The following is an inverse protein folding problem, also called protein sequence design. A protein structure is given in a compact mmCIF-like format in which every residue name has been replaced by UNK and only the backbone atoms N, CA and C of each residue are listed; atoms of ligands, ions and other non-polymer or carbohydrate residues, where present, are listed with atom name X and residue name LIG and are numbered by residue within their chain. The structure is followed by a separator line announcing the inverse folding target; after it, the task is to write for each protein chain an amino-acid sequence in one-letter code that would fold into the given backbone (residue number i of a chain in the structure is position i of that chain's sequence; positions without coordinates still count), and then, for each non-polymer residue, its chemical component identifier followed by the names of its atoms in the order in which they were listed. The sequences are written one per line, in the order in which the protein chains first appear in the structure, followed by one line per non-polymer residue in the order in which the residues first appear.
data_IF_272712536834
#
_entry.id   IF_272712536834
#
_cell.length_a   1.000
_cell.length_b   1.000
_cell.length_c   1.000
_cell.angle_alpha   90.00
_cell.angle_beta   90.00
_cell.angle_gamma   90.00
#
_symmetry.space_group_name_H-M   'P 1'
#
loop_
_entity.id
_entity.type
_entity.pdbx_description
1 polymer ?
#
# COMPACT_ATOMS: atom_id res chain seq x y z
N UNK A 1 54.30 -53.04 40.47
CA UNK A 1 53.37 -53.12 39.36
C UNK A 1 52.18 -51.65 39.22
N UNK A 2 52.45 -51.69 38.22
CA UNK A 2 52.15 -50.00 37.21
C UNK A 2 50.22 -49.85 38.27
N UNK A 3 50.00 -48.77 38.23
CA UNK A 3 50.53 -47.13 37.28
C UNK A 3 49.33 -47.25 36.24
N UNK A 4 48.59 -46.60 36.98
CA UNK A 4 47.51 -45.86 35.33
C UNK A 4 47.25 -44.68 36.64
N UNK A 5 47.81 -43.57 37.23
CA UNK A 5 47.92 -42.20 37.29
C UNK A 5 46.22 -41.42 36.64
N UNK A 6 45.45 -40.71 37.30
CA UNK A 6 44.72 -39.98 36.90
C UNK A 6 45.32 -38.73 36.13
N UNK A 7 45.22 -38.42 34.42
CA UNK A 7 45.22 -37.25 33.77
C UNK A 7 44.73 -36.23 34.56
N UNK A 8 45.19 -34.96 34.66
CA UNK A 8 44.97 -34.00 35.56
C UNK A 8 43.79 -32.89 35.58
N UNK A 9 43.43 -32.41 36.39
CA UNK A 9 42.67 -31.18 36.54
C UNK A 9 43.79 -30.05 35.97
N UNK A 10 43.47 -29.45 34.45
CA UNK A 10 44.28 -28.61 33.80
C UNK A 10 42.61 -27.63 32.89
N UNK A 11 42.13 -26.31 33.76
CA UNK A 11 42.81 -25.29 34.02
C UNK A 11 43.66 -25.12 33.15
N UNK A 12 43.29 -24.85 32.12
CA UNK A 12 43.71 -23.91 30.84
C UNK A 12 42.96 -23.53 29.75
N UNK A 13 41.48 -22.74 29.46
CA UNK A 13 40.85 -22.40 28.45
C UNK A 13 41.28 -20.99 29.22
N UNK A 14 41.91 -20.08 28.57
CA UNK A 14 42.08 -18.62 29.51
C UNK A 14 40.69 -18.20 29.80
N UNK A 15 41.00 -17.14 30.38
CA UNK A 15 40.36 -15.64 31.15
C UNK A 15 39.05 -15.98 29.80
N UNK A 16 37.89 -16.49 29.88
CA UNK A 16 36.85 -15.98 29.08
C UNK A 16 36.21 -14.74 30.06
N UNK A 17 37.06 -13.33 29.26
CA UNK A 17 36.10 -12.17 29.75
C UNK A 17 34.78 -12.22 30.41
N UNK A 18 34.45 -11.30 31.43
CA UNK A 18 33.58 -11.22 31.71
C UNK A 18 32.81 -10.33 30.61
N UNK A 19 31.88 -10.84 29.42
CA UNK A 19 31.38 -10.19 28.09
C UNK A 19 30.24 -9.95 28.64
N UNK A 20 30.31 -8.91 29.44
CA UNK A 20 28.43 -7.97 30.05
C UNK A 20 27.70 -8.89 28.60
N UNK A 21 26.82 -9.61 29.34
CA UNK A 21 25.44 -10.07 28.95
C UNK A 21 24.69 -8.77 29.62
N UNK A 22 25.11 -7.45 29.99
CA UNK A 22 24.15 -6.65 30.10
C UNK A 22 23.48 -5.39 29.42
N UNK A 23 24.34 -5.48 27.98
CA UNK A 23 23.87 -4.08 27.15
C UNK A 23 22.86 -4.74 25.96
N UNK A 24 22.30 -6.08 25.58
CA UNK A 24 21.24 -6.09 24.81
C UNK A 24 19.81 -6.27 25.24
N UNK A 25 19.49 -6.76 26.41
CA UNK A 25 18.18 -6.60 27.45
C UNK A 25 18.63 -5.06 28.12
N UNK A 26 17.48 -4.01 27.78
CA UNK A 26 17.64 -2.69 28.59
C UNK A 26 17.08 -3.31 29.95
N UNK A 27 17.01 -2.12 31.01
CA UNK A 27 16.35 -2.51 32.22
C UNK A 27 15.09 -3.15 31.92
N UNK A 28 14.49 -4.45 32.61
CA UNK A 28 13.31 -5.07 33.00
C UNK A 28 12.18 -3.45 33.06
N UNK A 29 11.89 -2.75 33.52
CA UNK A 29 11.55 -1.27 33.53
C UNK A 29 11.24 -0.92 31.92
N UNK A 30 12.33 -1.17 31.22
CA UNK A 30 12.24 -0.39 29.94
C UNK A 30 11.59 -1.25 28.86
N UNK A 31 11.63 -3.05 29.54
CA UNK A 31 10.80 -3.99 28.43
C UNK A 31 9.49 -3.61 28.71
N UNK A 32 8.65 -3.30 30.31
CA UNK A 32 7.53 -2.85 30.41
C UNK A 32 7.35 -1.63 29.80
N UNK A 33 8.05 -0.74 29.87
CA UNK A 33 7.39 0.57 29.10
C UNK A 33 7.72 0.34 27.61
N UNK A 34 8.10 -0.41 27.15
CA UNK A 34 8.35 -0.70 25.61
C UNK A 34 6.90 -1.36 25.06
N UNK A 35 6.62 -2.52 25.99
CA UNK A 35 5.23 -2.95 25.86
C UNK A 35 3.93 -2.55 26.53
N UNK A 36 3.96 -1.44 27.28
CA UNK A 36 3.21 -0.66 27.89
C UNK A 36 2.95 0.14 26.49
N UNK A 37 3.96 0.87 25.72
CA UNK A 37 3.73 1.82 24.57
C UNK A 37 3.29 0.88 23.11
N UNK A 38 3.56 -0.10 22.97
CA UNK A 38 3.10 -0.94 22.36
C UNK A 38 1.91 -1.23 22.22
N UNK A 39 1.27 -1.50 23.15
CA UNK A 39 -0.13 -1.84 24.00
C UNK A 39 -0.97 -0.72 23.50
N UNK A 40 -0.65 0.44 24.11
CA UNK A 40 -0.92 2.19 24.23
C UNK A 40 -0.95 2.52 22.47
N UNK A 41 -0.21 1.98 21.38
CA UNK A 41 0.31 2.25 20.17
C UNK A 41 -1.07 1.50 19.12
N UNK A 42 -1.37 0.14 19.89
CA UNK A 42 -2.35 -1.09 19.40
C UNK A 42 -3.65 -0.59 19.48
N UNK A 43 -4.12 0.03 20.62
CA UNK A 43 -5.64 0.71 21.41
C UNK A 43 -5.10 1.70 20.38
N UNK A 44 -4.68 2.65 20.26
CA UNK A 44 -4.90 3.92 18.85
C UNK A 44 -5.19 3.39 17.99
N UNK A 45 -4.31 2.54 17.44
CA UNK A 45 -5.20 2.18 16.17
C UNK A 45 -6.19 0.94 15.72
N UNK A 46 -6.41 0.50 16.76
CA UNK A 46 -8.41 0.15 16.74
C UNK A 46 -8.78 1.08 16.97
N UNK A 47 -8.68 2.25 17.80
CA UNK A 47 -9.71 3.52 18.08
C UNK A 47 -9.75 3.85 16.07
N UNK A 48 -8.86 4.38 15.79
CA UNK A 48 -8.58 5.09 14.61
C UNK A 48 -9.51 3.92 13.43
N UNK A 49 -9.21 2.72 13.32
CA UNK A 49 -9.73 1.64 12.21
C UNK A 49 -11.14 1.81 13.09
N UNK A 50 -11.58 1.60 14.01
CA UNK A 50 -13.26 1.81 14.89
C UNK A 50 -13.62 3.06 14.09
N UNK A 51 -12.92 4.44 14.22
CA UNK A 51 -13.35 5.61 13.67
C UNK A 51 -13.93 5.59 12.22
N UNK A 52 -13.01 5.14 11.12
CA UNK A 52 -12.87 5.05 10.19
C UNK A 52 -13.91 4.09 9.26
N UNK A 53 -14.10 3.11 10.45
CA UNK A 53 -15.28 1.96 9.65
C UNK A 53 -16.29 2.21 9.76
N UNK A 54 -16.81 3.60 10.86
CA UNK A 54 -17.93 3.72 11.59
C UNK A 54 -18.28 5.17 10.61
N UNK A 55 -17.30 5.82 9.59
CA UNK A 55 -17.19 6.79 8.88
C UNK A 55 -18.02 6.12 7.78
N UNK A 56 -16.91 5.43 7.38
CA UNK A 56 -17.32 4.03 5.70
C UNK A 56 -18.67 3.92 5.52
N UNK A 57 -19.55 3.53 6.97
CA UNK A 57 -20.66 3.16 7.06
C UNK A 57 -21.68 4.00 6.57
N UNK A 58 -21.19 5.11 7.85
CA UNK A 58 -22.25 6.63 7.64
C UNK A 58 -22.50 7.18 6.24
N UNK A 59 -21.34 7.03 5.47
CA UNK A 59 -21.86 7.79 3.81
C UNK A 59 -21.65 6.63 3.06
N UNK A 60 -21.87 5.18 3.29
CA UNK A 60 -22.08 4.27 2.34
C UNK A 60 -21.62 4.17 1.38
N UNK A 61 -19.90 4.10 2.12
CA UNK A 61 -18.99 3.90 0.98
C UNK A 61 -19.06 2.20 0.92
N UNK A 62 -18.87 1.91 -0.67
CA UNK A 62 -18.85 0.38 -0.83
C UNK A 62 -18.00 -0.25 -0.94
N UNK A 63 -16.81 -0.38 -0.24
CA UNK A 63 -15.42 -0.61 -0.03
C UNK A 63 -15.19 -2.19 -0.05
N UNK A 64 -14.20 -2.93 -0.55
CA UNK A 64 -14.11 -4.06 -0.70
C UNK A 64 -13.08 -4.19 0.76
N UNK A 65 -12.51 -3.82 0.49
CA UNK A 65 -10.84 -3.37 2.11
C UNK A 65 -12.00 -2.78 3.50
N UNK A 66 -11.59 -4.06 4.55
CA UNK A 66 -11.83 -2.95 5.42
C UNK A 66 -11.32 -3.43 6.37
N UNK A 67 -10.96 -2.34 7.54
CA UNK A 67 -9.74 -2.56 8.23
C UNK A 67 -10.08 -3.54 10.06
N UNK A 68 -9.22 -4.45 10.32
CA UNK A 68 -9.64 -5.35 11.22
C UNK A 68 -10.26 -6.56 10.87
N UNK A 69 -10.21 -6.81 9.73
CA UNK A 69 -11.07 -8.40 9.24
C UNK A 69 -9.49 -9.15 9.72
N UNK A 70 -9.74 -11.02 9.51
CA UNK A 70 -9.21 -11.61 9.76
C UNK A 70 -8.91 -11.76 8.23
N UNK A 71 -8.33 -12.71 7.95
CA UNK A 71 -7.43 -12.75 6.01
C UNK A 71 -8.67 -13.96 6.01
N UNK A 72 -9.80 -14.70 6.57
CA UNK A 72 -10.30 -15.32 6.27
C UNK A 72 -12.02 -14.85 5.97
N UNK A 73 -11.95 -13.95 6.42
CA UNK A 73 -13.06 -12.78 6.46
C UNK A 73 -12.60 -11.81 5.17
N UNK A 74 -11.99 -11.41 4.94
CA UNK A 74 -11.20 -10.50 4.25
C UNK A 74 -11.50 -11.35 2.61
N UNK A 75 -10.83 -12.71 2.60
CA UNK A 75 -11.02 -13.58 1.08
C UNK A 75 -12.70 -13.83 1.21
N UNK A 76 -13.61 -13.94 2.06
CA UNK A 76 -14.60 -13.80 1.61
C UNK A 76 -15.72 -13.37 1.52
N UNK A 77 -14.87 -11.56 1.47
CA UNK A 77 -15.69 -10.40 1.04
C UNK A 77 -15.11 -10.29 -0.80
N UNK A 78 -13.58 -10.76 -0.93
CA UNK A 78 -13.06 -10.52 -2.16
C UNK A 78 -13.86 -11.69 -2.70
N UNK A 79 -14.46 -12.77 -2.44
CA UNK A 79 -15.21 -13.80 -3.36
C UNK A 79 -16.26 -13.26 -3.77
N UNK A 80 -17.39 -12.51 -2.19
CA UNK A 80 -18.47 -11.82 -2.96
C UNK A 80 -18.33 -10.93 -3.71
N UNK A 81 -17.59 -9.74 -3.28
CA UNK A 81 -17.01 -8.72 -4.89
C UNK A 81 -17.47 -9.57 -5.92
N UNK A 82 -16.39 -10.62 -6.18
CA UNK A 82 -15.98 -11.15 -7.49
C UNK A 82 -17.80 -11.74 -8.08
N UNK A 83 -18.10 -12.53 -6.91
CA UNK A 83 -19.53 -13.33 -7.61
C UNK A 83 -20.51 -11.83 -7.83
N UNK A 84 -20.74 -10.58 -7.20
CA UNK A 84 -21.19 -9.29 -7.98
C UNK A 84 -20.91 -9.03 -8.85
N UNK A 85 -19.31 -8.80 -9.64
CA UNK A 85 -19.00 -8.68 -10.46
C UNK A 85 -19.15 -9.36 -11.63
N UNK A 86 -19.53 -10.11 -11.77
CA UNK A 86 -19.94 -11.52 -12.54
C UNK A 86 -21.17 -11.46 -12.86
N UNK A 87 -22.33 -10.96 -11.74
CA UNK A 87 -24.07 -11.20 -11.67
C UNK A 87 -23.78 -9.64 -12.56
N UNK A 88 -22.97 -8.34 -12.47
CA UNK A 88 -23.35 -7.23 -12.83
C UNK A 88 -22.68 -7.03 -14.73
N UNK A 89 -21.93 -8.52 -14.75
CA UNK A 89 -21.33 -8.77 -16.09
C UNK A 89 -22.47 -9.53 -16.75
N UNK A 90 -23.32 -10.32 -16.49
CA UNK A 90 -24.49 -11.38 -16.73
C UNK A 90 -25.54 -10.62 -17.15
N UNK A 91 -25.39 -9.07 -16.36
CA UNK A 91 -26.54 -8.26 -16.60
C UNK A 91 -26.60 -7.19 -17.41
N UNK A 92 -25.30 -7.41 -18.04
CA UNK A 92 -24.53 -6.40 -18.97
C UNK A 92 -24.11 -4.97 -19.05
N UNK A 93 -23.34 -5.38 -17.54
CA UNK A 93 -22.08 -4.05 -17.33
C UNK A 93 -21.27 -4.62 -17.63
N UNK A 94 -20.63 -4.11 -18.49
CA UNK A 94 -19.11 -4.36 -18.66
C UNK A 94 -18.13 -2.90 -18.20
N UNK A 95 -18.69 -2.76 -17.90
CA UNK A 95 -17.70 -0.96 -17.04
C UNK A 95 -16.18 -1.64 -16.54
N UNK A 96 -15.95 -2.55 -15.89
CA UNK A 96 -14.84 -3.34 -15.02
C UNK A 96 -14.03 -4.00 -16.16
N UNK A 97 -14.50 -4.18 -17.58
CA UNK A 97 -13.75 -5.06 -18.26
C UNK A 97 -13.40 -4.05 -19.42
N UNK A 98 -12.24 -4.68 -20.26
CA UNK A 98 -11.81 -4.30 -21.37
C UNK A 98 -12.25 -5.28 -22.24
N UNK A 99 -13.49 -4.77 -23.08
CA UNK A 99 -13.87 -5.20 -24.16
C UNK A 99 -13.25 -5.59 -25.55
N UNK A 100 -11.99 -4.64 -25.76
CA UNK A 100 -11.55 -4.96 -27.12
C UNK A 100 -10.81 -6.15 -26.95
N UNK A 101 -10.33 -6.67 -25.66
CA UNK A 101 -9.28 -7.26 -25.20
C UNK A 101 -9.94 -9.14 -25.01
N UNK A 102 -11.10 -8.65 -25.37
CA UNK A 102 -12.19 -9.97 -24.71
C UNK A 102 -13.04 -10.54 -26.33
N UNK A 103 -12.79 -9.51 -27.20
CA UNK A 103 -13.26 -9.97 -28.84
C UNK A 103 -12.53 -11.37 -29.10
N UNK A 104 -10.99 -11.41 -29.14
CA UNK A 104 -10.28 -11.97 -29.49
C UNK A 104 -10.83 -13.70 -29.27
N UNK A 105 -11.46 -14.11 -28.07
CA UNK A 105 -12.48 -15.30 -26.97
C UNK A 105 -13.62 -15.13 -27.46
N UNK A 106 -14.30 -14.59 -28.99
CA UNK A 106 -16.00 -14.63 -28.97
C UNK A 106 -16.15 -15.99 -29.82
N UNK A 107 -15.13 -16.68 -30.30
CA UNK A 107 -15.47 -17.89 -31.03
C UNK A 107 -15.46 -19.05 -29.70
N UNK A 108 -15.00 -18.86 -28.45
CA UNK A 108 -15.17 -20.47 -27.38
C UNK A 108 -15.65 -19.33 -26.09
N UNK A 109 -16.88 -20.03 -26.07
CA UNK A 109 -17.27 -19.67 -24.81
C UNK A 109 -16.74 -20.13 -23.53
N UNK A 110 -16.11 -21.05 -23.44
CA UNK A 110 -15.18 -21.10 -22.28
C UNK A 110 -13.78 -20.12 -21.86
N UNK A 111 -13.36 -20.19 -22.82
CA UNK A 111 -11.85 -18.93 -22.49
C UNK A 111 -12.74 -17.71 -22.93
N UNK A 112 -13.78 -17.17 -23.24
CA UNK A 112 -13.81 -16.24 -23.28
C UNK A 112 -14.92 -15.79 -21.37
N UNK A 113 -15.48 -17.06 -20.85
CA UNK A 113 -15.74 -16.91 -19.11
C UNK A 113 -14.49 -16.37 -18.49
N UNK A 114 -13.53 -17.46 -18.98
CA UNK A 114 -12.15 -17.14 -17.86
C UNK A 114 -11.25 -16.27 -17.99
N UNK A 115 -11.60 -15.73 -19.24
CA UNK A 115 -10.93 -13.97 -19.83
C UNK A 115 -11.30 -13.12 -18.36
N UNK A 116 -12.80 -12.98 -18.98
CA UNK A 116 -13.52 -12.22 -18.07
C UNK A 116 -13.42 -12.33 -15.81
N UNK A 117 -13.44 -13.62 -16.07
CA UNK A 117 -12.87 -14.04 -14.29
C UNK A 117 -11.86 -13.15 -14.39
N UNK A 118 -10.74 -13.54 -15.21
CA UNK A 118 -9.38 -13.10 -14.66
C UNK A 118 -9.75 -11.65 -14.60
N UNK A 119 -9.94 -10.26 -15.68
CA UNK A 119 -9.90 -9.41 -15.65
C UNK A 119 -10.72 -8.96 -14.29
N UNK A 120 -11.87 -9.43 -14.20
CA UNK A 120 -12.39 -9.55 -12.49
C UNK A 120 -11.84 -9.16 -11.45
N UNK A 121 -10.75 -10.56 -11.36
CA UNK A 121 -9.86 -11.28 -10.43
C UNK A 121 -8.82 -9.26 -10.10
N UNK A 122 -8.17 -9.06 -11.45
CA UNK A 122 -7.40 -7.83 -11.30
C UNK A 122 -8.24 -6.34 -11.07
N UNK A 123 -9.57 -6.61 -11.76
CA UNK A 123 -9.57 -5.34 -11.22
C UNK A 123 -10.35 -5.27 -9.83
N UNK A 124 -10.05 -6.28 -9.44
CA UNK A 124 -10.85 -6.24 -7.37
C UNK A 124 -9.02 -6.50 -6.72
N UNK A 125 -8.44 -6.79 -7.11
CA UNK A 125 -7.29 -6.73 -6.82
C UNK A 125 -6.52 -5.67 -6.92
N UNK A 126 -6.74 -4.66 -7.63
CA UNK A 126 -6.52 -3.14 -7.34
C UNK A 126 -7.12 -2.26 -7.04
N UNK A 127 -8.90 -2.30 -6.88
CA UNK A 127 -9.61 -1.67 -6.24
C UNK A 127 -9.19 -1.75 -4.67
N UNK A 128 -8.79 -3.04 -4.12
CA UNK A 128 -8.36 -3.41 -2.57
C UNK A 128 -6.83 -2.80 -2.64
N UNK A 129 -5.71 -2.64 -3.64
CA UNK A 129 -4.75 -2.00 -3.37
C UNK A 129 -4.88 -0.25 -3.61
N UNK A 130 -6.02 0.21 -4.16
CA UNK A 130 -6.56 1.55 -3.70
C UNK A 130 -7.00 2.44 -2.29
N UNK A 131 -7.81 1.18 -1.87
CA UNK A 131 -8.65 0.97 -1.02
C UNK A 131 -7.94 1.12 -0.06
N UNK A 132 -6.44 0.47 0.41
CA UNK A 132 -5.75 0.26 1.43
C UNK A 132 -5.15 1.42 1.68
N UNK A 133 -4.49 1.66 0.01
CA UNK A 133 -3.75 3.19 0.28
C UNK A 133 -4.46 4.71 0.54
N UNK A 134 -5.09 4.52 0.27
CA UNK A 134 -6.35 5.76 0.66
C UNK A 134 -6.35 5.55 2.43
N UNK A 135 -6.88 4.84 2.49
CA UNK A 135 -6.88 4.08 4.20
C UNK A 135 -5.99 4.57 5.00
N UNK A 136 -4.78 4.16 4.59
CA UNK A 136 -3.51 4.10 5.39
C UNK A 136 -3.17 5.85 5.16
N UNK A 137 -3.67 6.58 3.97
CA UNK A 137 -3.25 8.45 4.54
C UNK A 137 -4.40 8.70 5.28
N UNK A 138 -5.62 8.56 5.33
CA UNK A 138 -6.83 8.58 5.97
C UNK A 138 -6.22 8.65 7.56
N UNK A 139 -5.49 7.24 7.79
CA UNK A 139 -5.31 7.01 9.24
C UNK A 139 -4.36 7.93 9.73
N UNK A 140 -3.41 7.94 8.89
CA UNK A 140 -2.40 9.12 8.87
C UNK A 140 -2.71 10.18 9.40
N UNK A 141 -3.81 10.53 8.35
CA UNK A 141 -4.46 12.34 8.93
C UNK A 141 -5.04 12.62 10.55
N UNK A 142 -5.54 11.45 9.96
CA UNK A 142 -6.59 11.22 11.65
C UNK A 142 -5.86 10.97 12.81
N UNK A 143 -4.36 10.59 12.81
CA UNK A 143 -3.51 10.05 14.10
C UNK A 143 -2.85 11.34 14.12
N UNK A 144 -2.99 12.25 13.18
CA UNK A 144 -2.34 13.45 13.35
C UNK A 144 -2.65 14.42 13.62
N UNK A 145 -3.85 14.29 13.93
CA UNK A 145 -4.75 15.36 14.46
C UNK A 145 -4.71 17.12 13.44
N UNK A 146 -4.17 16.89 12.30
CA UNK A 146 -3.87 17.73 11.73
C UNK A 146 -4.64 18.32 10.71
N UNK A 147 -4.82 19.74 11.23
CA UNK A 147 -6.27 20.51 10.16
C UNK A 147 -5.62 20.97 8.82
N UNK A 148 -6.34 20.38 7.82
CA UNK A 148 -5.90 20.98 6.23
C UNK A 148 -6.77 21.68 6.06
N UNK A 149 -5.86 22.84 5.16
CA UNK A 149 -6.54 23.83 4.59
C UNK A 149 -7.62 23.56 2.91
N UNK A 150 -8.26 24.37 2.54
CA UNK A 150 -9.32 24.23 1.98
C UNK A 150 -8.75 23.46 0.52
N UNK A 151 -7.98 24.37 0.15
CA UNK A 151 -6.89 24.23 -1.18
C UNK A 151 -6.15 22.46 -0.76
N UNK A 152 -5.13 21.97 0.19
CA UNK A 152 -4.61 21.16 0.41
C UNK A 152 -5.75 20.04 0.16
N UNK A 153 -6.85 20.34 1.15
CA UNK A 153 -7.92 19.19 0.83
C UNK A 153 -8.55 18.82 -0.31
N UNK A 154 -8.51 19.83 -1.00
CA UNK A 154 -8.98 20.01 -1.87
C UNK A 154 -8.39 18.74 -3.07
N UNK A 155 -7.14 19.15 -3.12
CA UNK A 155 -6.22 18.15 -3.81
C UNK A 155 -5.92 17.24 -3.61
N UNK A 156 -5.67 16.69 -2.02
CA UNK A 156 -5.93 15.52 -1.32
C UNK A 156 -6.76 14.22 -1.79
N UNK A 157 -8.31 15.16 -1.80
CA UNK A 157 -9.44 13.88 -1.90
C UNK A 157 -9.63 14.06 -3.53
N UNK A 158 -9.26 15.12 -4.51
CA UNK A 158 -9.30 14.86 -6.18
C UNK A 158 -8.36 13.76 -6.06
N UNK A 159 -7.39 13.59 -5.84
CA UNK A 159 -5.91 12.44 -5.80
C UNK A 159 -6.21 11.06 -5.56
N UNK A 160 -7.12 11.08 -4.48
CA UNK A 160 -7.39 9.75 -3.46
C UNK A 160 -8.34 9.36 -4.71
N UNK A 161 -9.87 9.77 -4.80
CA UNK A 161 -11.03 9.37 -5.98
C UNK A 161 -10.39 9.28 -7.14
N UNK A 162 -9.13 9.63 -8.22
CA UNK A 162 -8.70 9.31 -9.02
C UNK A 162 -8.32 8.06 -8.44
N UNK A 163 -7.12 7.56 -7.78
CA UNK A 163 -6.39 6.42 -7.29
C UNK A 163 -7.54 5.68 -7.13
N UNK A 164 -8.91 5.55 -6.47
CA UNK A 164 -10.22 4.77 -6.67
C UNK A 164 -10.79 4.86 -7.58
N UNK A 165 -10.53 5.37 -8.75
CA UNK A 165 -11.08 5.22 -10.08
C UNK A 165 -12.99 5.85 -9.41
N UNK A 166 -13.06 6.74 -8.76
CA UNK A 166 -14.32 7.06 -8.38
C UNK A 166 -14.75 8.89 -8.55
N UNK A 167 -15.91 9.27 -8.94
CA UNK A 167 -16.26 10.09 -9.08
C UNK A 167 -16.24 11.11 -7.85
N UNK A 168 -15.91 12.71 -8.17
CA UNK A 168 -16.99 13.73 -7.20
C UNK A 168 -17.90 13.53 -6.06
N UNK A 169 -18.68 12.75 -6.72
CA UNK A 169 -20.12 12.52 -6.42
C UNK A 169 -20.07 11.05 -5.69
N UNK A 170 -19.24 10.36 -5.47
CA UNK A 170 -19.25 9.14 -5.26
C UNK A 170 -19.53 8.93 -3.59
N UNK A 171 -19.99 8.21 -2.72
CA UNK A 171 -19.87 8.03 -1.06
C UNK A 171 -18.21 8.14 -0.52
N UNK A 172 -17.37 7.64 -1.37
CA UNK A 172 -16.05 8.11 -1.45
C UNK A 172 -15.88 9.61 -1.17
N UNK A 173 -16.55 10.57 -1.71
CA UNK A 173 -16.30 11.78 -1.53
C UNK A 173 -16.71 12.24 -0.09
N UNK A 174 -17.64 12.20 0.43
CA UNK A 174 -18.28 12.24 1.40
C UNK A 174 -17.06 11.83 2.75
N UNK A 175 -16.95 10.55 2.89
CA UNK A 175 -15.86 9.69 3.59
C UNK A 175 -14.68 10.89 3.79
N UNK A 176 -13.97 11.41 2.20
CA UNK A 176 -12.81 11.84 2.64
C UNK A 176 -12.94 12.87 3.26
N UNK A 177 -13.80 13.65 2.81
CA UNK A 177 -14.56 15.59 2.99
C UNK A 177 -14.66 15.44 4.71
N UNK A 178 -14.97 14.14 5.14
CA UNK A 178 -15.05 13.98 6.65
C UNK A 178 -13.67 13.90 7.20
N UNK A 179 -12.93 12.95 6.97
CA UNK A 179 -11.78 11.96 7.41
C UNK A 179 -10.92 12.57 7.76
N UNK A 180 -10.49 13.92 6.48
CA UNK A 180 -9.40 14.86 6.46
C UNK A 180 -9.54 16.27 7.40
N UNK A 181 -10.91 15.97 7.91
CA UNK A 181 -10.88 17.53 8.89
C UNK A 181 -10.93 18.37 7.88
N UNK A 182 -10.74 19.68 8.61
CA UNK A 182 -11.08 21.01 8.42
C UNK A 182 -12.22 21.46 7.66
N UNK A 183 -12.41 22.51 7.00
CA UNK A 183 -13.18 23.29 6.25
C UNK A 183 -13.74 22.36 5.30
N UNK A 184 -15.65 22.01 5.24
CA UNK A 184 -16.40 21.30 3.91
C UNK A 184 -15.70 22.15 2.63
N UNK A 185 -15.37 20.93 1.77
CA UNK A 185 -15.12 20.93 0.08
C UNK A 185 -16.34 20.93 -0.41
N UNK A 186 -16.43 21.69 -1.69
CA UNK A 186 -17.56 21.28 -2.77
C UNK A 186 -17.13 20.33 -3.58
N UNK A 187 -18.26 19.27 -3.84
CA UNK A 187 -17.50 18.39 -5.00
C UNK A 187 -17.22 19.11 -6.30
N UNK A 188 -17.93 20.25 -6.75
CA UNK A 188 -17.68 21.11 -7.66
C UNK A 188 -16.44 21.49 -7.81
N UNK A 189 -15.67 21.85 -6.79
CA UNK A 189 -14.45 21.93 -6.49
C UNK A 189 -12.94 21.07 -6.74
N UNK A 190 -13.01 20.34 -6.56
CA UNK A 190 -12.70 18.70 -6.62
C UNK A 190 -12.90 18.19 -7.90
N UNK A 191 -13.93 18.08 -8.48
CA UNK A 191 -14.37 17.71 -9.93
C UNK A 191 -13.52 18.73 -11.05
N UNK A 192 -13.72 20.00 -10.65
CA UNK A 192 -12.49 20.59 -11.47
C UNK A 192 -10.95 20.49 -11.31
N UNK A 193 -10.30 20.26 -10.01
CA UNK A 193 -9.20 19.77 -9.80
C UNK A 193 -8.83 18.77 -11.01
N UNK A 194 -9.93 17.40 -10.35
CA UNK A 194 -9.77 15.74 -11.36
C UNK A 194 -9.98 16.04 -12.48
N UNK A 195 -10.46 17.20 -13.30
CA UNK A 195 -10.52 17.38 -14.74
C UNK A 195 -9.45 18.17 -15.10
N UNK A 196 -8.40 18.62 -14.54
CA UNK A 196 -7.65 19.59 -15.00
C UNK A 196 -6.47 18.37 -14.73
N UNK A 197 -6.40 17.48 -14.12
CA UNK A 197 -5.15 16.22 -14.01
C UNK A 197 -5.52 15.52 -15.25
N UNK A 198 -6.78 15.59 -15.00
CA UNK A 198 -7.04 14.23 -16.22
C UNK A 198 -6.87 15.38 -18.08
N UNK A 199 -6.99 16.36 -17.75
CA UNK A 199 -6.03 16.78 -18.98
C UNK A 199 -5.10 17.30 -18.97
N UNK A 200 -4.39 17.45 -18.13
CA UNK A 200 -2.53 17.27 -18.29
C UNK A 200 -2.44 15.92 -18.69
N UNK A 201 -3.08 14.39 -18.28
CA UNK A 201 -2.94 13.34 -18.39
C UNK A 201 -3.28 12.84 -19.43
N UNK A 202 -3.55 13.89 -20.19
CA UNK A 202 -4.09 13.50 -21.75
C UNK A 202 -3.08 13.96 -22.94
N UNK A 203 -2.54 15.13 -22.52
CA UNK A 203 -1.32 15.96 -23.37
C UNK A 203 -0.08 14.86 -22.75
N UNK A 204 -0.16 13.66 -22.29
CA UNK A 204 1.19 12.73 -22.10
C UNK A 204 0.90 11.08 -21.89
N UNK A 205 1.48 10.28 -22.39
CA UNK A 205 0.89 9.14 -21.82
C UNK A 205 0.85 9.10 -20.25
N UNK A 206 -0.52 8.58 -19.51
CA UNK A 206 -1.13 8.66 -18.42
C UNK A 206 -0.23 7.51 -17.64
N UNK A 207 0.25 6.18 -18.32
CA UNK A 207 1.18 5.34 -18.21
C UNK A 207 2.63 5.23 -18.59
N UNK A 208 3.46 6.66 -18.96
CA UNK A 208 4.71 6.82 -19.70
C UNK A 208 5.48 6.37 -18.06
N UNK A 209 5.31 7.28 -17.17
CA UNK A 209 5.89 7.28 -15.55
C UNK A 209 5.47 5.64 -15.09
N UNK A 210 4.55 4.95 -14.90
CA UNK A 210 4.27 3.70 -14.77
C UNK A 210 5.29 3.24 -15.22
N UNK A 211 5.16 3.07 -16.80
CA UNK A 211 5.84 2.17 -17.59
C UNK A 211 7.40 2.37 -17.19
N UNK A 212 7.72 3.56 -16.89
CA UNK A 212 9.33 3.62 -17.19
C UNK A 212 9.54 3.43 -15.41
N UNK A 213 8.46 3.33 -14.76
CA UNK A 213 9.03 2.61 -13.63
C UNK A 213 8.97 1.36 -13.17
N UNK A 214 7.81 0.69 -13.86
CA UNK A 214 8.17 -1.19 -14.06
C UNK A 214 9.33 -1.19 -14.82
N UNK A 215 9.71 -0.23 -16.04
CA UNK A 215 11.19 -1.43 -16.80
C UNK A 215 12.24 -0.93 -15.71
N UNK A 216 11.96 0.05 -14.91
CA UNK A 216 13.38 0.06 -13.86
C UNK A 216 13.66 -0.81 -12.80
N UNK A 217 12.21 -1.40 -12.32
CA UNK A 217 12.16 -2.66 -11.80
C UNK A 217 12.47 -3.94 -12.41
N UNK A 218 12.24 -3.91 -13.45
CA UNK A 218 12.50 -4.91 -14.41
C UNK A 218 13.94 -5.29 -14.39
N UNK A 219 14.63 -3.92 -14.99
CA UNK A 219 16.43 -4.04 -15.37
C UNK A 219 16.79 -4.03 -14.16
N UNK A 220 16.64 -4.11 -12.78
CA UNK A 220 16.99 -3.84 -11.31
C UNK A 220 16.79 -5.42 -11.16
N UNK A 221 15.73 -6.02 -11.45
CA UNK A 221 15.73 -7.36 -10.80
C UNK A 221 15.97 -8.25 -11.84
N UNK A 222 16.56 -7.80 -12.67
CA UNK A 222 16.88 -8.97 -14.44
C UNK A 222 15.38 -9.20 -14.73
N UNK A 223 14.17 -9.00 -14.70
CA UNK A 223 13.12 -9.90 -14.86
C UNK A 223 12.73 -11.39 -13.87
N UNK A 224 13.34 -11.51 -12.73
CA UNK A 224 12.92 -12.60 -12.34
C UNK A 224 11.51 -12.98 -10.82
N UNK A 225 10.91 -11.59 -11.57
CA UNK A 225 9.69 -11.41 -10.69
C UNK A 225 8.40 -11.62 -11.42
N UNK A 226 7.52 -12.33 -10.57
CA UNK A 226 6.20 -12.54 -11.33
C UNK A 226 5.37 -11.46 -11.35
N UNK A 227 4.52 -11.32 -12.50
CA UNK A 227 3.65 -9.76 -12.59
C UNK A 227 3.29 -8.97 -11.26
N UNK A 228 2.50 -10.09 -10.36
CA UNK A 228 2.41 -9.90 -8.72
C UNK A 228 3.32 -9.44 -7.65
N UNK A 229 4.01 -10.20 -7.73
CA UNK A 229 5.50 -9.62 -7.49
C UNK A 229 5.36 -8.38 -7.55
N UNK A 230 6.04 -7.86 -8.98
CA UNK A 230 6.18 -6.81 -10.01
C UNK A 230 5.65 -5.73 -9.08
N UNK A 231 4.15 -5.66 -9.17
CA UNK A 231 2.78 -4.85 -9.03
C UNK A 231 3.69 -5.03 -7.51
N UNK A 232 3.79 -5.41 -6.62
CA UNK A 232 3.49 -5.28 -5.04
C UNK A 232 5.39 -4.88 -4.63
N UNK A 233 6.13 -4.97 -5.32
CA UNK A 233 7.52 -3.93 -5.57
C UNK A 233 7.06 -2.63 -5.78
N UNK A 234 6.48 -2.35 -6.81
CA UNK A 234 5.94 -1.25 -7.24
C UNK A 234 5.22 -0.26 -6.28
N UNK A 235 4.53 -0.78 -5.48
CA UNK A 235 3.70 -0.36 -4.80
C UNK A 235 5.11 0.05 -3.13
N UNK A 236 5.24 -0.91 -2.73
CA UNK A 236 5.89 -1.14 -1.45
C UNK A 236 7.58 0.28 -1.66
N UNK A 237 8.11 0.35 -2.67
CA UNK A 237 9.07 1.31 -3.30
C UNK A 237 8.13 2.68 -3.57
N UNK A 238 7.34 2.90 -4.14
CA UNK A 238 6.37 3.75 -3.90
C UNK A 238 6.24 4.79 -3.13
N UNK A 239 5.54 3.66 -1.84
CA UNK A 239 5.15 4.27 -0.63
C UNK A 239 6.88 4.71 0.41
N UNK A 240 7.29 3.82 0.09
CA UNK A 240 9.20 4.06 0.77
C UNK A 240 9.49 5.95 0.39
N UNK A 241 9.41 6.08 -1.16
CA UNK A 241 10.17 7.08 -1.51
C UNK A 241 9.52 8.04 -1.52
N UNK A 242 7.70 8.00 -1.38
CA UNK A 242 6.97 9.14 -0.90
C UNK A 242 7.07 9.48 0.56
N UNK A 243 6.98 8.66 1.78
CA UNK A 243 7.98 8.46 3.01
C UNK A 243 9.16 9.52 3.39
N UNK A 244 9.87 8.94 2.28
CA UNK A 244 11.68 10.08 2.49
C UNK A 244 11.19 11.60 1.63
N UNK A 245 10.54 11.38 0.96
CA UNK A 245 9.82 13.09 0.26
C UNK A 245 9.10 13.82 1.23
N UNK A 246 8.38 13.38 2.34
CA UNK A 246 7.55 14.12 3.22
C UNK A 246 8.63 13.85 4.78
N UNK A 247 9.54 13.71 4.51
CA UNK A 247 10.87 13.87 5.92
C UNK A 247 10.10 12.97 7.12
N UNK A 248 9.14 11.73 6.32
CA UNK A 248 8.44 10.29 7.29
C UNK A 248 9.28 9.24 6.76
N UNK A 249 10.74 9.36 6.96
CA UNK A 249 11.41 8.30 6.39
C UNK A 249 12.29 7.91 8.06
N UNK A 250 11.32 7.12 9.02
CA UNK A 250 11.99 6.42 9.75
C UNK A 250 10.67 6.08 10.60
N UNK A 251 11.17 4.78 11.93
CA UNK A 251 10.12 4.14 12.68
C UNK A 251 9.43 2.61 12.06
N UNK A 252 8.52 1.74 12.72
CA UNK A 252 8.86 1.18 12.29
C UNK A 252 8.15 0.38 11.28
N UNK A 253 6.99 1.32 10.49
CA UNK A 253 6.23 0.87 9.24
C UNK A 253 7.61 1.16 7.88
N UNK A 254 8.37 1.77 8.03
CA UNK A 254 9.66 1.87 7.04
C UNK A 254 10.33 0.93 7.18
N UNK A 255 10.58 0.05 8.25
CA UNK A 255 11.45 -0.66 8.49
C UNK A 255 10.51 -2.02 8.03
N UNK A 256 9.57 -2.32 8.11
CA UNK A 256 8.48 -3.20 7.61
C UNK A 256 8.09 -3.38 6.18
N UNK A 257 8.99 -2.00 5.54
CA UNK A 257 8.13 -2.33 3.89
C UNK A 257 9.47 -2.45 3.18
N UNK A 258 10.80 -2.43 4.51
CA UNK A 258 12.11 -2.58 3.54
C UNK A 258 12.15 -4.23 3.99
N UNK A 259 11.52 -4.83 5.41
CA UNK A 259 11.84 -6.13 5.45
C UNK A 259 10.69 -6.68 4.55
N UNK A 260 9.71 -6.68 3.85
CA UNK A 260 9.05 -7.09 3.46
C UNK A 260 9.50 -7.06 1.37
N UNK A 261 10.15 -5.93 1.21
CA UNK A 261 10.60 -6.02 -0.12
C UNK A 261 12.45 -7.21 0.01
N UNK A 262 12.68 -7.36 1.06
CA UNK A 262 13.54 -8.27 0.84
C UNK A 262 13.46 -9.67 1.02
N UNK A 263 12.15 -9.98 1.90
CA UNK A 263 11.15 -11.29 1.71
C UNK A 263 11.29 -11.60 0.19
N UNK A 264 10.95 -10.78 -0.65
CA UNK A 264 10.65 -10.69 -2.35
C UNK A 264 12.05 -10.64 -3.12
N UNK A 265 13.49 -10.78 -2.37
CA UNK A 265 14.50 -11.20 -3.30
C UNK A 265 15.33 -10.10 -3.26
N UNK A 266 14.94 -8.83 -2.99
CA UNK A 266 15.30 -7.45 -3.26
C UNK A 266 16.14 -7.30 -2.28
N UNK A 267 17.99 -6.89 -2.65
CA UNK A 267 19.17 -6.03 -1.53
C UNK A 267 19.00 -4.78 -1.24
N UNK A 268 19.63 -4.37 -0.42
CA UNK A 268 19.28 -2.90 0.35
C UNK A 268 19.41 -2.04 -0.59
N UNK A 269 20.84 -2.36 -1.70
CA UNK A 269 20.92 -1.57 -2.88
C UNK A 269 19.96 -1.30 -3.76
N UNK A 270 19.30 -2.39 -4.08
CA UNK A 270 18.40 -1.87 -5.21
C UNK A 270 17.05 -1.59 -4.73
N UNK A 271 16.73 -1.77 -3.35
CA UNK A 271 15.71 -1.17 -2.91
C UNK A 271 15.82 0.31 -2.61
N UNK A 272 17.00 0.65 -2.59
CA UNK A 272 17.17 2.44 -2.35
C UNK A 272 17.65 2.82 -3.87
N UNK A 273 17.91 1.95 -5.11
CA UNK A 273 18.11 2.35 -6.33
C UNK A 273 17.02 2.90 -6.74
N UNK A 274 15.76 1.84 -6.66
CA UNK A 274 14.37 2.02 -7.28
C UNK A 274 13.28 2.84 -6.32
N UNK A 275 14.09 3.07 -5.17
CA UNK A 275 13.34 4.99 -4.37
C UNK A 275 13.31 6.09 -4.97
N UNK A 276 15.28 5.88 -5.48
CA UNK A 276 15.59 7.11 -5.99
C UNK A 276 14.84 7.13 -7.28
N UNK A 277 14.53 6.33 -8.16
CA UNK A 277 14.59 6.01 -9.58
C UNK A 277 13.11 6.76 -9.30
N UNK A 278 11.89 6.00 -8.37
CA UNK A 278 10.73 6.56 -8.64
C UNK A 278 10.53 7.90 -8.25
N UNK A 279 11.34 8.58 -6.89
CA UNK A 279 11.66 10.20 -6.77
C UNK A 279 11.99 10.43 -8.19
N UNK A 280 12.84 10.41 -9.30
CA UNK A 280 13.00 10.70 -10.55
C UNK A 280 12.09 11.25 -11.48
N UNK A 281 11.26 10.05 -11.46
CA UNK A 281 10.22 9.57 -12.48
C UNK A 281 9.11 10.83 -12.20
N UNK A 282 8.58 10.88 -10.45
CA UNK A 282 7.52 11.41 -10.44
C UNK A 282 7.66 13.36 -10.45
N UNK A 283 9.22 13.09 -9.72
CA UNK A 283 9.17 14.79 -10.15
C UNK A 283 9.99 15.25 -11.30
N UNK A 284 10.13 14.23 -12.39
CA UNK A 284 10.32 15.05 -13.90
C UNK A 284 9.57 16.21 -14.14
N UNK A 285 9.37 17.35 -14.29
CA UNK A 285 8.81 18.04 -15.48
C UNK A 285 8.04 17.38 -16.23
N UNK A 286 6.44 17.93 -17.18
CA UNK A 286 6.30 17.58 -18.20
C UNK A 286 6.87 17.70 -19.00
N UNK A 287 7.49 17.47 -20.16
CA UNK A 287 7.91 17.63 -21.39
C UNK A 287 7.75 19.00 -22.01
N UNK A 288 8.13 20.15 -22.11
CA UNK A 288 7.65 21.37 -22.96
C UNK A 288 7.45 20.69 -24.41
N UNK A 289 6.33 20.81 -24.99
CA UNK A 289 6.45 20.96 -26.52
C UNK A 289 7.25 21.74 -27.32
N UNK A 290 7.96 20.98 -28.32
CA UNK A 290 8.87 21.93 -29.31
C UNK A 290 7.50 22.11 -30.47
#
# INVERSE_FOLDING_TARGET
MAGIDQPPRNGQFGKESDWECSEILGDPDDMDAALAALVEKSERISDVNSQINDMLIRHGVNTIYQLGLSDEESSKREDAALEGYRQDVENGDFSKLDISALEEYGGDKLALAEAIDLQLQVYIEKRIASEMFVMMCVSTELDSQRVMDGTEKTDMIADHLLVLDETSRSPWFGFLNEALGGEDVSPERVERVMDAQAAANKTGDPYEKSREFYDRIFMETGGGLSAVQTALVAYDIAGLAMKEMTDQASGGEYAYCIEKLQRNGLSDEQIATLITAYKEIVQKPPKAEE
#
